data_IF_561623395798
#
_entry.id   IF_561623395798
#
_cell.length_a   1.000
_cell.length_b   1.000
_cell.length_c   1.000
_cell.angle_alpha   90.00
_cell.angle_beta   90.00
_cell.angle_gamma   90.00
#
_symmetry.space_group_name_H-M   'P 1'
#
loop_
_entity.id
_entity.type
_entity.pdbx_description
1 polymer ?
#
# COMPACT_ATOMS: atom_id res chain seq x y z
N UNK A 1 -16.74 13.71 -32.59
CA UNK A 1 -16.43 15.21 -32.10
C UNK A 1 -15.09 15.98 -32.88
N UNK A 2 -14.70 15.96 -33.53
CA UNK A 2 -13.89 17.04 -34.23
C UNK A 2 -13.39 18.25 -33.49
N UNK A 3 -12.29 17.59 -32.86
CA UNK A 3 -11.83 18.36 -31.66
C UNK A 3 -11.34 20.41 -32.33
N UNK A 4 -10.87 19.73 -33.30
CA UNK A 4 -10.40 21.21 -34.58
C UNK A 4 -11.27 22.08 -34.54
N UNK A 5 -12.84 21.95 -34.28
CA UNK A 5 -13.88 22.87 -34.76
C UNK A 5 -13.97 23.91 -33.08
N UNK A 6 -13.65 23.50 -32.36
CA UNK A 6 -13.53 23.62 -30.94
C UNK A 6 -12.85 25.56 -31.24
N UNK A 7 -13.56 26.32 -30.41
CA UNK A 7 -12.25 27.41 -30.29
C UNK A 7 -11.10 27.38 -29.42
N UNK A 8 -9.83 27.45 -29.53
CA UNK A 8 -8.56 27.46 -28.79
C UNK A 8 -8.67 27.07 -27.46
N UNK A 9 -9.84 28.12 -26.73
CA UNK A 9 -9.72 28.13 -25.37
C UNK A 9 -10.09 26.50 -24.60
N UNK A 10 -11.47 26.19 -25.45
CA UNK A 10 -12.10 25.15 -24.96
C UNK A 10 -11.16 23.27 -25.46
N UNK A 11 -10.14 23.90 -26.60
CA UNK A 11 -9.31 22.84 -26.78
C UNK A 11 -8.14 22.77 -25.20
N UNK A 12 -7.82 24.21 -25.35
CA UNK A 12 -6.56 23.98 -24.11
C UNK A 12 -7.42 23.25 -22.84
N UNK A 13 -8.24 23.93 -22.46
CA UNK A 13 -9.60 23.11 -21.38
C UNK A 13 -9.59 21.94 -21.24
N UNK A 14 -10.13 21.46 -22.38
CA UNK A 14 -9.85 19.92 -22.26
C UNK A 14 -8.47 19.23 -22.16
N UNK A 15 -7.42 19.91 -22.50
CA UNK A 15 -6.05 19.04 -22.37
C UNK A 15 -5.93 19.38 -20.78
N UNK A 16 -6.36 20.28 -20.40
CA UNK A 16 -5.86 20.71 -18.92
C UNK A 16 -7.18 19.51 -18.03
N UNK A 17 -8.44 19.21 -18.26
CA UNK A 17 -9.19 18.54 -17.53
C UNK A 17 -8.81 17.09 -18.20
N UNK A 18 -8.80 16.73 -19.03
CA UNK A 18 -7.79 15.48 -18.97
C UNK A 18 -6.25 15.04 -18.41
N UNK A 19 -5.75 16.02 -18.37
CA UNK A 19 -4.64 15.49 -17.60
C UNK A 19 -5.08 15.45 -15.70
N UNK A 20 -5.94 16.38 -15.24
CA UNK A 20 -6.05 16.54 -13.99
C UNK A 20 -6.57 14.61 -13.94
N UNK A 21 -7.40 14.48 -15.02
CA UNK A 21 -8.25 12.96 -14.99
C UNK A 21 -7.03 11.94 -14.97
N UNK A 22 -6.26 12.51 -15.53
CA UNK A 22 -5.23 10.63 -15.79
C UNK A 22 -4.95 11.00 -14.45
N UNK A 23 -3.78 12.06 -14.14
CA UNK A 23 -3.24 12.29 -12.81
C UNK A 23 -4.15 11.49 -11.68
N UNK A 24 -5.87 12.18 -11.45
CA UNK A 24 -6.23 11.25 -10.32
C UNK A 24 -6.28 10.12 -10.46
N UNK A 25 -6.31 9.58 -11.77
CA UNK A 25 -6.56 7.77 -11.96
C UNK A 25 -5.06 7.26 -11.49
N UNK A 26 -4.42 7.94 -11.82
CA UNK A 26 -3.18 7.51 -11.40
C UNK A 26 -2.93 7.39 -9.91
N UNK A 27 -3.17 8.43 -9.33
CA UNK A 27 -2.97 8.64 -7.87
C UNK A 27 -3.88 7.23 -7.08
N UNK A 28 -4.91 7.61 -7.37
CA UNK A 28 -6.30 6.18 -7.41
C UNK A 28 -5.41 4.74 -7.63
N UNK A 29 -5.21 5.07 -8.67
CA UNK A 29 -4.25 3.91 -8.46
C UNK A 29 -3.13 3.18 -7.75
N UNK A 30 -1.86 3.83 -7.91
CA UNK A 30 -0.99 4.10 -6.87
C UNK A 30 -1.51 3.90 -5.49
N UNK A 31 -2.52 4.68 -4.62
CA UNK A 31 -2.76 4.66 -3.70
C UNK A 31 -3.75 2.83 -3.42
N UNK A 32 -4.46 2.81 -4.23
CA UNK A 32 -5.05 0.98 -4.24
C UNK A 32 -4.22 -0.19 -4.18
N UNK A 33 -2.74 0.14 -5.65
CA UNK A 33 -1.95 -0.51 -5.66
C UNK A 33 -0.87 -0.70 -4.04
N UNK A 34 -0.79 -0.02 -3.70
CA UNK A 34 0.41 0.49 -2.77
C UNK A 34 -0.82 -0.28 -1.00
N UNK A 35 -1.26 0.45 -0.76
CA UNK A 35 -2.47 -0.58 0.03
C UNK A 35 -2.24 -1.67 0.33
N UNK A 36 -2.86 -2.51 -1.26
CA UNK A 36 -2.95 -4.06 -1.44
C UNK A 36 -1.50 -4.53 -1.10
N UNK A 37 -0.71 -3.96 -1.69
CA UNK A 37 0.25 -4.42 -1.62
C UNK A 37 1.05 -4.79 -0.23
N UNK A 38 0.83 -3.53 0.63
CA UNK A 38 1.38 -3.36 1.87
C UNK A 38 0.72 -4.42 2.83
N UNK A 39 -0.61 -4.87 2.56
CA UNK A 39 -1.60 -5.90 3.26
C UNK A 39 -1.35 -7.00 2.97
N UNK A 40 -0.92 -7.46 2.08
CA UNK A 40 -0.23 -8.60 1.14
C UNK A 40 1.00 -8.73 1.79
N UNK A 41 1.85 -8.17 1.83
CA UNK A 41 3.33 -7.62 2.44
C UNK A 41 3.49 -8.10 4.17
N UNK A 42 2.47 -7.35 4.90
CA UNK A 42 1.69 -7.66 6.07
C UNK A 42 1.74 -8.61 6.44
N UNK A 43 0.38 -9.40 5.93
CA UNK A 43 0.02 -10.74 6.45
C UNK A 43 1.24 -11.84 5.68
N UNK A 44 2.10 -11.43 5.11
CA UNK A 44 3.08 -13.09 4.48
C UNK A 44 4.22 -12.87 5.61
N UNK A 45 4.65 -11.06 5.90
CA UNK A 45 5.69 -11.23 7.33
C UNK A 45 4.76 -12.14 8.40
N UNK A 46 3.32 -11.59 8.72
CA UNK A 46 3.26 -12.10 10.00
C UNK A 46 3.07 -13.40 9.61
N UNK A 47 2.79 -14.12 8.47
CA UNK A 47 2.68 -15.88 8.41
C UNK A 47 4.52 -16.17 8.68
N UNK A 48 5.79 -15.45 8.24
CA UNK A 48 7.01 -15.62 8.80
C UNK A 48 7.06 -16.03 9.91
N UNK A 49 6.67 -14.98 10.83
CA UNK A 49 6.82 -14.55 11.94
C UNK A 49 6.06 -15.68 13.14
N UNK A 50 4.99 -16.03 12.85
CA UNK A 50 4.11 -16.98 13.25
C UNK A 50 4.84 -18.39 13.21
N UNK A 51 5.32 -18.48 11.97
CA UNK A 51 6.65 -19.92 11.52
C UNK A 51 7.83 -20.01 12.55
N UNK A 52 8.20 -19.15 12.62
CA UNK A 52 9.70 -18.40 13.78
C UNK A 52 9.21 -19.01 14.98
N UNK A 53 7.98 -18.00 15.56
CA UNK A 53 7.57 -18.58 16.70
C UNK A 53 7.37 -20.30 17.17
N UNK A 54 6.53 -20.96 15.73
CA UNK A 54 6.64 -22.14 16.17
C UNK A 54 7.48 -23.33 16.05
N UNK A 55 8.02 -22.61 14.97
CA UNK A 55 9.74 -23.28 15.27
C UNK A 55 10.46 -22.95 16.66
N UNK A 56 10.48 -22.17 16.74
CA UNK A 56 11.45 -21.61 18.41
C UNK A 56 10.76 -22.88 19.39
N UNK A 57 8.60 -22.85 19.65
CA UNK A 57 8.43 -23.87 20.68
C UNK A 57 8.43 -25.07 20.42
N UNK A 58 8.23 -25.15 19.02
CA UNK A 58 8.75 -26.77 18.52
C UNK A 58 10.44 -27.27 18.76
N UNK A 59 11.06 -25.99 19.15
CA UNK A 59 12.68 -26.76 19.31
C UNK A 59 12.46 -26.89 20.81
N UNK A 60 11.85 -26.12 21.86
CA UNK A 60 11.88 -25.81 22.89
C UNK A 60 11.14 -27.41 23.47
N UNK A 61 10.24 -28.17 22.78
CA UNK A 61 9.41 -29.00 22.91
C UNK A 61 9.74 -30.80 22.62
N UNK A 62 10.94 -30.38 21.73
CA UNK A 62 12.16 -31.56 21.11
C UNK A 62 12.98 -31.55 22.14
N UNK A 63 13.50 -30.51 22.65
CA UNK A 63 14.45 -30.35 23.86
C UNK A 63 14.56 -30.90 25.13
N UNK A 64 13.18 -30.88 25.51
CA UNK A 64 12.18 -31.46 26.61
C UNK A 64 11.84 -33.40 25.98
N UNK A 65 11.43 -33.60 25.09
CA UNK A 65 10.93 -34.81 24.96
C UNK A 65 12.47 -35.83 24.52
N UNK A 66 13.23 -35.01 23.52
CA UNK A 66 15.01 -35.61 23.77
C UNK A 66 16.18 -35.74 25.00
N UNK A 67 15.60 -34.64 25.78
CA UNK A 67 15.93 -34.99 27.15
C UNK A 67 15.47 -36.07 27.62
N UNK A 68 14.38 -35.71 27.64
CA UNK A 68 13.37 -37.59 28.98
C UNK A 68 13.63 -38.49 28.15
N UNK A 69 14.07 -38.74 26.76
CA UNK A 69 14.33 -39.40 26.22
C UNK A 69 15.57 -40.48 26.02
N UNK A 70 16.44 -39.54 26.40
CA UNK A 70 18.07 -39.96 26.74
C UNK A 70 17.80 -40.21 28.21
N UNK A 71 17.21 -39.98 29.57
CA UNK A 71 16.55 -40.01 30.85
C UNK A 71 15.87 -41.29 30.68
N UNK A 72 15.06 -41.99 29.68
CA UNK A 72 14.51 -43.11 29.97
C UNK A 72 15.15 -44.15 29.20
N UNK A 73 15.70 -44.08 28.52
CA UNK A 73 16.16 -44.93 27.72
C UNK A 73 17.95 -45.11 28.70
N UNK A 74 18.09 -44.38 29.73
CA UNK A 74 19.57 -44.73 30.27
C UNK A 74 19.67 -46.18 31.14
N UNK A 75 20.45 -46.19 31.38
CA UNK A 75 21.10 -47.28 32.30
C UNK A 75 20.55 -47.07 33.36
N UNK A 76 21.62 -45.95 33.89
CA UNK A 76 21.10 -45.34 35.44
C UNK A 76 19.57 -45.32 35.74
N UNK A 77 18.33 -45.00 35.20
CA UNK A 77 17.33 -44.72 35.24
C UNK A 77 16.02 -45.86 35.42
N UNK A 78 16.84 -46.71 34.34
CA UNK A 78 16.19 -48.27 34.39
C UNK A 78 16.42 -48.85 35.54
N UNK A 79 17.54 -49.06 36.28
CA UNK A 79 18.47 -49.66 37.38
C UNK A 79 17.37 -49.16 38.21
N UNK A 80 16.76 -48.05 38.28
CA UNK A 80 16.14 -47.91 39.69
C UNK A 80 14.95 -47.80 39.39
N UNK A 81 14.32 -48.53 38.11
CA UNK A 81 12.79 -48.49 38.00
C UNK A 81 12.86 -49.94 38.74
N UNK A 82 13.66 -50.53 38.22
CA UNK A 82 13.15 -52.47 38.39
C UNK A 82 14.18 -53.08 39.67
N UNK A 83 14.85 -52.18 40.37
CA UNK A 83 15.77 -52.45 41.22
C UNK A 83 14.47 -52.67 42.88
N UNK A 84 14.43 -53.78 43.22
CA UNK A 84 13.17 -54.06 44.13
C UNK A 84 13.58 -54.07 45.73
N UNK A 85 15.03 -53.64 45.92
CA UNK A 85 15.41 -54.04 46.80
C UNK A 85 15.68 -52.33 47.35
N UNK A 86 14.52 -51.73 48.64
CA UNK A 86 14.97 -49.98 49.25
C UNK A 86 16.16 -49.65 49.54
N UNK A 87 17.13 -50.62 49.83
CA UNK A 87 18.46 -49.92 50.21
C UNK A 87 19.06 -49.92 48.76
N UNK A 88 19.78 -50.78 48.12
CA UNK A 88 20.35 -50.75 46.87
C UNK A 88 19.96 -49.67 45.99
N UNK A 89 18.48 -49.43 46.08
CA UNK A 89 17.58 -48.00 45.33
C UNK A 89 18.12 -46.95 46.03
N UNK A 90 18.14 -46.52 47.49
CA UNK A 90 18.36 -45.18 47.82
C UNK A 90 19.83 -45.63 47.96
N UNK A 91 20.53 -46.31 47.89
CA UNK A 91 22.36 -46.08 47.76
C UNK A 91 23.06 -46.03 46.41
N UNK A 92 22.30 -46.94 45.89
CA UNK A 92 23.09 -46.67 44.37
C UNK A 92 22.48 -46.49 43.22
N UNK A 93 21.40 -47.21 42.93
CA UNK A 93 20.39 -47.04 41.78
C UNK A 93 20.13 -45.00 41.67
N UNK A 94 19.46 -44.92 43.44
CA UNK A 94 18.84 -43.50 42.90
C UNK A 94 19.84 -42.73 42.57
N UNK A 95 20.85 -42.64 43.70
CA UNK A 95 21.84 -41.22 43.42
C UNK A 95 22.12 -41.11 42.18
N UNK A 96 22.65 -41.73 41.33
CA UNK A 96 23.00 -42.47 39.79
C UNK A 96 21.70 -41.45 39.11
N UNK A 97 20.36 -41.66 39.26
CA UNK A 97 19.52 -41.33 38.20
C UNK A 97 19.29 -40.04 38.52
N UNK A 98 19.14 -39.56 40.03
CA UNK A 98 19.04 -38.12 40.59
C UNK A 98 20.33 -37.18 40.20
N UNK A 99 21.56 -37.29 40.09
CA UNK A 99 22.45 -36.57 38.92
C UNK A 99 22.34 -36.77 37.49
N UNK A 100 21.68 -37.70 36.67
CA UNK A 100 21.37 -37.72 35.71
C UNK A 100 20.42 -36.36 35.10
N UNK A 101 18.67 -36.74 36.36
CA UNK A 101 18.49 -35.89 36.09
C UNK A 101 18.44 -34.05 36.43
N UNK A 102 19.42 -34.07 37.64
CA UNK A 102 19.79 -32.62 37.79
C UNK A 102 20.71 -31.77 36.80
N UNK A 103 21.24 -32.82 35.98
CA UNK A 103 21.79 -32.43 34.86
C UNK A 103 21.01 -32.01 33.91
N UNK A 104 20.28 -33.05 33.48
CA UNK A 104 19.08 -32.85 32.78
C UNK A 104 18.53 -31.14 33.01
N UNK A 105 17.86 -31.23 33.96
CA UNK A 105 17.05 -29.79 34.69
C UNK A 105 18.20 -28.51 34.28
N UNK A 106 19.39 -28.84 34.66
CA UNK A 106 20.53 -27.82 34.69
C UNK A 106 20.86 -27.10 33.67
N UNK A 107 20.84 -28.19 32.12
CA UNK A 107 20.96 -27.33 31.03
C UNK A 107 19.66 -27.48 30.11
N UNK A 108 18.38 -27.99 30.54
CA UNK A 108 17.51 -27.53 29.64
C UNK A 108 16.94 -26.75 30.65
N UNK A 109 17.18 -25.43 29.87
CA UNK A 109 15.71 -24.00 31.08
C UNK A 109 14.63 -23.80 31.12
N UNK A 110 13.79 -24.88 29.95
CA UNK A 110 12.27 -24.61 29.88
C UNK A 110 11.77 -26.29 30.67
N UNK A 111 12.90 -27.12 32.00
CA UNK A 111 12.77 -27.87 32.85
C UNK A 111 12.84 -27.45 34.25
N UNK A 112 11.57 -27.50 34.88
CA UNK A 112 11.33 -26.74 36.22
C UNK A 112 11.49 -28.00 37.25
N UNK A 113 10.99 -29.45 36.65
CA UNK A 113 11.39 -30.67 37.53
C UNK A 113 11.53 -31.86 36.83
N UNK A 114 12.04 -32.83 37.64
CA UNK A 114 11.42 -34.67 37.23
C UNK A 114 10.99 -35.26 38.35
N UNK A 115 10.44 -35.94 37.88
CA UNK A 115 10.02 -37.37 38.66
C UNK A 115 9.84 -38.42 37.54
N UNK A 116 10.80 -39.33 38.72
CA UNK A 116 10.51 -40.42 38.20
C UNK A 116 10.10 -41.45 39.14
N UNK A 117 8.78 -42.14 38.43
CA UNK A 117 8.11 -43.15 39.43
C UNK A 117 8.19 -44.31 38.44
N UNK A 118 8.23 -45.47 39.93
CA UNK A 118 7.93 -46.91 39.47
C UNK A 118 6.83 -47.49 39.53
N UNK A 119 6.36 -48.77 38.47
CA UNK A 119 4.87 -49.55 38.65
C UNK A 119 4.72 -49.66 39.88
N UNK A 120 5.61 -49.46 41.30
CA UNK A 120 5.11 -49.75 42.27
C UNK A 120 4.78 -48.50 42.94
N UNK A 121 5.03 -47.19 42.45
CA UNK A 121 4.61 -45.78 42.92
C UNK A 121 5.64 -45.42 43.65
N UNK A 122 7.09 -45.82 43.69
CA UNK A 122 8.23 -45.54 44.64
C UNK A 122 8.65 -44.10 43.66
N UNK A 123 9.33 -42.81 44.04
CA UNK A 123 9.24 -41.72 43.80
C UNK A 123 10.86 -41.47 43.55
N UNK A 124 11.81 -40.98 42.33
CA UNK A 124 12.86 -39.89 42.84
C UNK A 124 12.15 -38.72 41.99
N UNK A 125 12.93 -37.22 42.31
CA UNK A 125 12.59 -36.15 42.12
C UNK A 125 13.65 -35.05 41.84
N UNK A 126 13.64 -34.37 40.92
CA UNK A 126 14.94 -33.43 41.22
C UNK A 126 14.19 -32.09 40.74
N UNK A 127 14.35 -30.98 41.80
CA UNK A 127 13.00 -30.24 41.61
C UNK A 127 14.13 -29.08 41.80
N UNK A 128 13.23 -27.55 41.28
CA UNK A 128 13.90 -25.95 41.45
C UNK A 128 13.26 -25.99 42.73
N UNK A 129 14.29 -24.98 43.76
CA UNK A 129 13.29 -24.72 44.84
C UNK A 129 12.37 -24.03 44.94
N UNK A 130 11.38 -23.67 43.97
CA UNK A 130 10.15 -22.81 44.04
C UNK A 130 9.28 -23.72 43.39
N UNK A 131 9.51 -24.90 42.70
CA UNK A 131 8.67 -25.91 42.44
C UNK A 131 8.13 -27.44 42.78
N UNK A 132 8.96 -27.33 44.57
CA UNK A 132 9.14 -28.65 45.26
C UNK A 132 7.99 -29.22 45.63
N UNK A 133 6.37 -28.49 45.94
CA UNK A 133 5.90 -28.92 46.30
C UNK A 133 4.22 -29.76 45.26
N UNK A 134 4.76 -29.08 44.37
CA UNK A 134 3.68 -29.70 43.09
C UNK A 134 3.71 -31.26 42.93
N UNK A 135 4.61 -32.07 43.28
CA UNK A 135 4.56 -33.26 43.20
C UNK A 135 4.58 -34.10 43.82
N UNK A 136 4.13 -33.47 45.30
CA UNK A 136 4.14 -34.52 46.32
C UNK A 136 2.33 -33.60 46.45
N UNK A 137 1.48 -33.47 45.87
CA UNK A 137 0.35 -32.96 45.80
C UNK A 137 -0.60 -34.20 45.22
N UNK A 138 -1.32 -34.85 46.12
CA UNK A 138 -2.74 -35.84 45.63
C UNK A 138 -3.41 -35.68 44.61
N UNK A 139 -3.17 -34.33 43.70
CA UNK A 139 -3.90 -33.63 42.99
C UNK A 139 -3.14 -33.89 41.17
N UNK A 140 -1.44 -33.85 41.52
CA UNK A 140 -0.77 -34.44 40.59
C UNK A 140 -0.91 -36.40 40.39
N UNK A 141 -0.88 -37.07 41.19
CA UNK A 141 -0.65 -38.42 41.06
C UNK A 141 -2.57 -38.86 40.51
N UNK A 142 -3.13 -38.21 40.96
CA UNK A 142 -4.78 -38.17 40.59
C UNK A 142 -4.73 -38.01 38.72
N UNK A 143 -4.03 -36.62 38.40
CA UNK A 143 -3.93 -36.07 37.30
C UNK A 143 -2.85 -36.76 36.59
N UNK A 144 -1.96 -37.55 36.67
CA UNK A 144 -1.16 -38.34 35.99
C UNK A 144 -1.18 -39.54 35.11
N UNK A 145 -2.20 -40.30 36.80
CA UNK A 145 -2.40 -41.51 36.35
C UNK A 145 -3.48 -41.17 34.75
N UNK A 146 -4.16 -40.31 34.39
CA UNK A 146 -5.23 -40.65 33.58
C UNK A 146 -4.65 -40.81 32.40
N UNK A 147 -3.05 -40.00 32.31
CA UNK A 147 -2.22 -40.08 31.00
C UNK A 147 -1.26 -41.89 30.72
N UNK A 148 -0.75 -42.16 32.23
CA UNK A 148 -0.83 -43.49 32.27
C UNK A 148 -1.38 -44.51 31.64
N UNK A 149 -3.00 -44.50 31.75
CA UNK A 149 -3.44 -45.38 31.07
C UNK A 149 -4.00 -45.09 29.42
N UNK A 150 -3.31 -44.31 29.26
CA UNK A 150 -3.60 -44.18 27.61
C UNK A 150 -2.50 -44.75 26.47
N UNK A 151 -3.18 -45.60 26.26
CA UNK A 151 -2.30 -46.66 24.79
C UNK A 151 -1.39 -46.22 24.36
N UNK A 152 -1.96 -44.90 23.81
CA UNK A 152 -0.64 -44.12 23.02
C UNK A 152 0.76 -43.70 23.38
N UNK A 153 0.59 -43.43 24.83
CA UNK A 153 1.73 -42.56 25.90
C UNK A 153 2.85 -44.33 25.47
N UNK A 154 2.45 -45.38 25.57
CA UNK A 154 3.68 -46.90 25.10
C UNK A 154 3.91 -45.92 24.37
N UNK A 155 3.71 -45.64 22.94
CA UNK A 155 4.48 -45.44 21.35
C UNK A 155 5.30 -43.73 21.69
N UNK A 156 4.83 -42.92 22.10
CA UNK A 156 5.27 -41.91 22.02
C UNK A 156 5.09 -40.93 23.76
N UNK A 157 5.78 -40.72 23.72
CA UNK A 157 5.57 -39.71 25.39
C UNK A 157 5.06 -38.09 25.14
N UNK A 158 3.55 -37.78 25.84
CA UNK A 158 3.33 -36.61 25.49
C UNK A 158 3.14 -35.35 26.58
N UNK A 159 2.45 -34.70 26.33
CA UNK A 159 2.52 -33.30 26.84
C UNK A 159 1.00 -33.36 27.32
N UNK A 160 1.00 -33.01 28.49
CA UNK A 160 -0.73 -33.21 29.26
C UNK A 160 -1.09 -31.95 29.11
N UNK A 161 -2.67 -31.65 29.78
CA UNK A 161 -3.13 -30.75 29.82
C UNK A 161 -2.37 -29.62 31.30
N UNK A 162 -3.08 -28.48 31.22
CA UNK A 162 -3.01 -27.80 32.33
C UNK A 162 -3.32 -28.61 33.71
N UNK A 163 -2.74 -28.89 34.53
CA UNK A 163 -2.87 -28.97 36.08
C UNK A 163 -2.87 -27.60 36.76
N UNK A 164 -4.42 -26.96 36.79
CA UNK A 164 -4.14 -26.12 37.95
C UNK A 164 -4.36 -26.46 39.45
N UNK A 165 -4.35 -25.88 40.60
CA UNK A 165 -3.96 -25.81 41.96
C UNK A 165 -4.77 -24.39 42.37
N UNK A 166 -6.04 -25.29 42.97
CA UNK A 166 -6.92 -24.11 43.28
C UNK A 166 -6.52 -23.60 44.25
N UNK A 167 -6.01 -23.78 44.98
CA UNK A 167 -5.12 -23.53 46.67
C UNK A 167 -4.19 -22.33 46.42
N UNK A 168 -3.12 -22.07 45.15
CA UNK A 168 -2.17 -21.69 45.26
C UNK A 168 -2.47 -20.37 43.81
N UNK A 169 -3.30 -20.88 42.86
CA UNK A 169 -3.30 -20.39 42.06
C UNK A 169 -2.35 -21.22 40.42
N UNK A 170 -1.42 -21.91 40.84
CA UNK A 170 -1.05 -22.60 39.99
C UNK A 170 -1.11 -22.91 39.23
N UNK A 171 -0.75 -22.70 37.44
CA UNK A 171 -1.32 -23.34 36.56
C UNK A 171 0.31 -24.08 36.02
N UNK A 172 0.65 -25.51 35.97
CA UNK A 172 1.55 -26.19 35.38
C UNK A 172 1.25 -26.99 34.45
N UNK A 173 2.09 -27.58 33.37
CA UNK A 173 1.91 -28.97 32.83
C UNK A 173 2.84 -29.52 32.59
N UNK A 174 3.11 -30.80 32.29
CA UNK A 174 4.04 -31.59 32.13
C UNK A 174 4.52 -32.56 31.20
N UNK A 175 5.22 -33.10 30.39
CA UNK A 175 5.81 -33.76 29.69
C UNK A 175 5.93 -34.95 30.40
N UNK A 176 5.30 -36.00 29.81
CA UNK A 176 5.07 -37.84 30.10
C UNK A 176 5.90 -38.83 29.42
N UNK A 177 6.96 -39.51 29.88
CA UNK A 177 7.13 -40.85 28.94
C UNK A 177 7.20 -41.91 29.75
N UNK A 178 6.93 -43.53 28.98
CA UNK A 178 7.58 -44.33 29.95
C UNK A 178 8.47 -44.67 29.87
N UNK A 179 9.02 -45.36 31.13
CA UNK A 179 10.44 -46.13 31.03
C UNK A 179 9.98 -47.68 30.57
N UNK A 180 10.55 -47.90 29.53
CA UNK A 180 10.78 -49.38 29.09
C UNK A 180 12.14 -50.20 29.04
N UNK A 181 12.15 -51.09 30.47
CA UNK A 181 13.17 -51.88 30.28
C UNK A 181 13.68 -52.34 29.24
N UNK A 182 14.83 -51.91 28.99
CA UNK A 182 15.99 -52.49 28.01
C UNK A 182 17.05 -53.29 27.90
N UNK A 183 17.71 -53.25 29.02
CA UNK A 183 18.83 -53.65 29.86
C UNK A 183 18.67 -55.21 30.27
N UNK A 184 17.90 -55.70 29.96
CA UNK A 184 17.64 -57.39 29.75
C UNK A 184 17.47 -58.26 31.13
N UNK A 185 16.55 -57.56 32.04
CA UNK A 185 16.24 -58.24 32.84
C UNK A 185 14.92 -59.29 32.91
N UNK A 186 14.02 -59.36 34.01
CA UNK A 186 13.33 -60.17 33.59
C UNK A 186 11.97 -59.43 33.50
N UNK A 187 11.58 -57.99 33.57
CA UNK A 187 10.59 -57.06 33.35
C UNK A 187 11.03 -57.15 31.87
N UNK A 188 12.23 -57.20 30.52
CA UNK A 188 12.57 -56.81 29.60
C UNK A 188 11.08 -56.65 28.32
N UNK A 189 11.34 -55.31 28.03
CA UNK A 189 10.08 -54.70 26.96
C UNK A 189 8.87 -54.29 27.47
N UNK A 190 8.61 -54.27 29.01
CA UNK A 190 7.61 -54.22 29.82
C UNK A 190 7.98 -52.29 30.04
N UNK A 191 6.69 -51.96 30.58
CA UNK A 191 6.89 -50.32 31.62
C UNK A 191 7.49 -51.06 32.72
N UNK A 192 8.76 -50.20 33.50
CA UNK A 192 9.05 -50.25 34.62
C UNK A 192 8.78 -49.23 35.40
N UNK A 193 8.23 -47.86 34.66
CA UNK A 193 7.82 -46.82 35.73
C UNK A 193 7.80 -45.38 34.50
N UNK A 194 7.62 -44.45 34.99
CA UNK A 194 7.54 -43.42 33.94
C UNK A 194 7.92 -42.19 34.16
N UNK A 195 9.00 -41.47 33.84
CA UNK A 195 9.57 -40.20 33.89
C UNK A 195 8.57 -38.84 33.40
N UNK A 196 7.97 -38.00 34.45
CA UNK A 196 7.51 -37.01 34.54
C UNK A 196 8.33 -35.58 34.50
N UNK A 197 8.36 -34.49 33.21
CA UNK A 197 9.00 -33.36 33.38
C UNK A 197 7.76 -32.27 33.46
N UNK A 198 8.10 -31.27 34.65
CA UNK A 198 7.38 -30.33 34.17
C UNK A 198 8.17 -29.21 33.87
N UNK A 199 7.33 -28.32 32.72
CA UNK A 199 7.69 -27.52 32.29
C UNK A 199 7.72 -26.24 32.84
N UNK A 200 8.81 -24.92 32.34
CA UNK A 200 8.70 -24.21 33.01
C UNK A 200 8.12 -22.99 32.39
N UNK A 201 6.69 -22.60 33.08
CA UNK A 201 5.70 -21.73 32.59
C UNK A 201 6.23 -20.40 32.22
N UNK A 202 6.98 -19.72 32.76
CA UNK A 202 7.52 -18.33 32.59
C UNK A 202 8.50 -18.64 31.53
N UNK A 203 9.25 -19.32 31.01
CA UNK A 203 10.30 -19.05 29.73
C UNK A 203 9.00 -19.99 28.41
N UNK A 204 8.18 -20.54 28.77
CA UNK A 204 6.91 -20.50 27.63
C UNK A 204 6.40 -19.59 27.43
N UNK A 205 5.87 -18.98 28.45
CA UNK A 205 5.36 -17.39 28.15
C UNK A 205 6.16 -16.34 27.78
N UNK A 206 7.50 -16.69 28.37
CA UNK A 206 8.76 -15.58 27.48
C UNK A 206 8.69 -15.93 25.84
N UNK A 207 8.61 -16.84 25.32
CA UNK A 207 8.60 -17.81 24.12
C UNK A 207 8.16 -16.96 23.27
N UNK A 208 6.57 -16.15 23.54
CA UNK A 208 5.22 -15.66 22.98
C UNK A 208 5.19 -14.13 23.35
N UNK A 209 5.18 -13.83 24.16
CA UNK A 209 5.31 -12.08 24.68
C UNK A 209 6.87 -11.88 23.65
N UNK A 210 8.02 -12.38 23.42
CA UNK A 210 9.25 -11.81 22.98
C UNK A 210 8.73 -12.08 21.17
N UNK A 211 7.66 -11.54 20.92
CA UNK A 211 7.08 -12.61 19.48
C UNK A 211 5.94 -11.22 19.32
N UNK A 212 6.17 -10.21 20.34
CA UNK A 212 5.29 -9.15 19.66
C UNK A 212 5.02 -8.57 18.30
N UNK A 213 4.24 -8.84 16.97
CA UNK A 213 4.12 -8.52 15.99
C UNK A 213 3.31 -7.09 15.49
N UNK A 214 2.64 -6.76 16.46
CA UNK A 214 2.13 -5.80 16.24
C UNK A 214 1.48 -4.95 17.85
N UNK A 215 1.93 -4.28 18.31
CA UNK A 215 1.38 -3.54 19.99
C UNK A 215 -0.06 -4.44 20.34
N UNK A 216 -1.09 -4.32 19.43
CA UNK A 216 -2.13 -5.43 20.02
C UNK A 216 -2.44 -6.32 19.39
N UNK A 217 -1.57 -7.07 18.67
CA UNK A 217 -1.13 -8.40 18.48
C UNK A 217 -1.20 -9.46 19.64
N UNK A 218 -2.35 -10.40 19.51
CA UNK A 218 -2.25 -11.53 20.63
C UNK A 218 -2.01 -12.91 20.16
N UNK A 219 -1.23 -13.56 20.13
CA UNK A 219 -0.94 -14.79 20.10
C UNK A 219 -0.80 -15.69 21.35
N UNK A 220 -1.07 -16.79 20.91
CA UNK A 220 -1.45 -18.06 22.18
C UNK A 220 -0.73 -19.28 21.61
N UNK A 221 -0.35 -20.17 22.74
CA UNK A 221 0.07 -21.57 22.64
C UNK A 221 -1.47 -22.10 23.49
N UNK A 222 -1.67 -23.14 21.94
CA UNK A 222 -3.25 -23.82 23.19
C UNK A 222 -3.08 -25.74 23.32
N UNK A 223 -3.66 -26.20 23.91
CA UNK A 223 -3.04 -27.19 23.61
C UNK A 223 -4.06 -28.25 22.88
N UNK A 224 -4.34 -29.56 22.76
CA UNK A 224 -5.27 -30.62 22.40
C UNK A 224 -6.91 -30.04 22.48
N UNK A 225 -6.66 -29.29 23.73
CA UNK A 225 -8.16 -29.04 24.27
C UNK A 225 -9.02 -27.99 24.54
N UNK A 226 -7.74 -26.80 23.47
CA UNK A 226 -7.71 -25.47 23.38
C UNK A 226 -8.05 -24.62 24.47
N UNK A 227 -7.10 -25.30 25.38
CA UNK A 227 -7.05 -24.42 26.59
C UNK A 227 -5.81 -23.42 26.53
N UNK A 228 -5.57 -22.12 26.70
CA UNK A 228 -4.26 -21.65 26.54
C UNK A 228 -3.47 -22.17 27.35
N UNK A 229 -2.16 -22.62 26.84
CA UNK A 229 -1.06 -22.48 28.21
C UNK A 229 0.15 -21.03 28.07
N UNK A 230 -0.17 -20.19 27.13
CA UNK A 230 0.49 -18.84 27.16
C UNK A 230 0.45 -18.15 26.41
N UNK A 231 0.46 -16.59 27.07
CA UNK A 231 -0.22 -15.34 26.07
C UNK A 231 0.51 -14.29 26.03
N UNK A 232 0.32 -13.72 24.62
CA UNK A 232 0.68 -12.13 24.74
C UNK A 232 -0.28 -11.38 26.00
N UNK A 233 -1.77 -12.16 26.13
CA UNK A 233 -2.08 -11.69 27.11
C UNK A 233 -2.72 -12.64 28.44
N UNK A 234 -1.43 -12.45 29.22
CA UNK A 234 -0.96 -12.79 30.34
C UNK A 234 -2.14 -13.67 31.07
N UNK A 235 -3.59 -12.55 31.13
CA UNK A 235 -4.73 -13.03 32.07
C UNK A 235 -5.79 -14.08 30.94
N UNK A 236 -5.05 -14.48 30.17
CA UNK A 236 -6.47 -15.61 29.37
C UNK A 236 -5.35 -17.11 29.72
N UNK A 237 -4.31 -16.42 30.17
CA UNK A 237 -4.08 -18.46 31.12
C UNK A 237 -4.68 -18.78 31.46
N UNK A 238 -5.04 -20.51 30.96
CA UNK A 238 -5.33 -21.64 31.50
C UNK A 238 -6.98 -21.30 31.76
N UNK A 239 -7.51 -20.20 30.22
CA UNK A 239 -8.82 -19.72 30.20
C UNK A 239 -8.77 -20.95 29.00
N UNK A 240 -10.60 -21.43 28.49
CA UNK A 240 -10.75 -22.19 27.25
C UNK A 240 -10.62 -20.75 26.52
N UNK A 241 -10.12 -20.95 24.93
CA UNK A 241 -9.51 -20.32 23.85
C UNK A 241 -11.07 -19.38 23.68
N UNK A 242 -12.24 -20.31 23.58
CA UNK A 242 -13.30 -19.90 23.21
C UNK A 242 -14.08 -19.00 24.06
N UNK A 243 -13.82 -18.82 25.33
CA UNK A 243 -14.20 -18.44 26.47
C UNK A 243 -13.76 -16.62 26.13
N UNK A 244 -12.10 -16.88 26.04
CA UNK A 244 -11.61 -15.50 26.06
C UNK A 244 -12.08 -15.08 24.99
N UNK A 245 -12.51 -15.60 23.77
CA UNK A 245 -12.81 -14.67 22.47
C UNK A 245 -14.34 -14.40 22.45
N UNK A 246 -14.66 -14.79 23.19
CA UNK A 246 -16.72 -14.67 23.82
C UNK A 246 -17.17 -15.37 21.75
N UNK A 247 -16.14 -16.35 21.30
CA UNK A 247 -16.95 -17.16 20.37
C UNK A 247 -16.75 -18.44 19.71
N UNK A 248 -17.36 -18.66 18.89
CA UNK A 248 -17.84 -20.18 18.49
C UNK A 248 -16.80 -20.84 17.58
N UNK A 249 -16.04 -22.06 18.00
CA UNK A 249 -15.42 -22.52 16.99
C UNK A 249 -15.04 -22.66 15.60
N UNK A 250 -16.25 -22.81 15.03
CA UNK A 250 -16.75 -22.75 14.01
C UNK A 250 -15.33 -21.80 12.50
N UNK A 251 -15.04 -20.46 12.97
CA UNK A 251 -14.50 -19.21 12.64
C UNK A 251 -13.24 -19.39 12.52
N UNK A 252 -12.54 -20.79 13.04
CA UNK A 252 -11.28 -20.30 13.02
C UNK A 252 -10.41 -21.33 12.10
N UNK A 253 -10.88 -20.64 10.76
CA UNK A 253 -9.38 -21.39 9.80
C UNK A 253 -8.65 -20.61 9.53
N UNK A 254 -7.40 -21.39 8.92
CA UNK A 254 -6.27 -20.33 8.82
C UNK A 254 -6.20 -19.64 8.24
N UNK A 255 -5.21 -17.95 8.48
CA UNK A 255 -5.36 -17.05 7.18
C UNK A 255 -6.40 -16.48 6.82
N UNK A 256 -7.77 -16.50 7.61
CA UNK A 256 -9.07 -16.00 7.40
C UNK A 256 -8.89 -14.57 8.13
N UNK A 257 -9.38 -13.67 7.25
CA UNK A 257 -9.95 -12.58 8.23
C UNK A 257 -11.35 -12.76 8.26
N UNK A 258 -11.62 -12.03 9.71
CA UNK A 258 -12.71 -12.25 10.44
C UNK A 258 -12.94 -11.16 11.13
N UNK A 259 -14.05 -10.98 11.36
CA UNK A 259 -14.53 -9.39 12.50
C UNK A 259 -14.76 -10.05 13.93
N UNK A 260 -13.98 -9.53 14.63
CA UNK A 260 -14.21 -9.57 16.34
C UNK A 260 -14.43 -8.07 16.67
N UNK A 261 -15.27 -8.30 17.71
CA UNK A 261 -16.09 -6.80 17.91
C UNK A 261 -16.07 -6.01 17.09
N UNK A 262 -16.27 -6.16 15.74
CA UNK A 262 -16.48 -5.07 15.16
C UNK A 262 -15.11 -4.67 14.18
N UNK A 263 -14.07 -5.51 14.50
CA UNK A 263 -12.78 -5.23 13.76
C UNK A 263 -12.47 -6.39 13.08
N UNK A 264 -11.80 -6.09 11.96
CA UNK A 264 -11.11 -6.41 11.14
C UNK A 264 -9.83 -7.70 11.52
N UNK A 265 -9.51 -8.40 11.85
CA UNK A 265 -8.66 -9.41 12.04
C UNK A 265 -8.00 -10.76 11.56
N UNK A 266 -6.79 -10.72 11.13
CA UNK A 266 -6.42 -11.49 10.89
C UNK A 266 -6.13 -12.85 11.46
N UNK A 267 -7.00 -14.15 11.56
CA UNK A 267 -6.63 -15.44 12.27
C UNK A 267 -5.34 -16.20 11.40
N UNK A 268 -4.54 -16.62 12.27
CA UNK A 268 -3.18 -17.71 11.49
C UNK A 268 -3.21 -18.33 12.98
N UNK A 269 -3.01 -19.79 12.33
CA UNK A 269 -3.24 -21.32 12.93
C UNK A 269 -2.57 -22.11 12.74
N UNK A 270 -1.25 -22.45 13.49
CA UNK A 270 -0.79 -23.47 12.96
C UNK A 270 -0.25 -24.72 13.92
N UNK A 271 -0.19 -26.07 13.99
CA UNK A 271 0.01 -27.03 14.48
C UNK A 271 1.69 -27.02 14.96
N UNK A 272 1.48 -27.95 16.11
CA UNK A 272 2.89 -28.04 16.86
C UNK A 272 3.51 -29.41 16.55
N UNK A 273 4.71 -29.70 15.86
CA UNK A 273 5.03 -31.36 15.40
C UNK A 273 5.04 -32.11 16.56
N UNK A 274 5.60 -31.59 17.65
CA UNK A 274 6.54 -32.16 18.83
C UNK A 274 5.19 -32.12 20.13
N UNK A 275 4.13 -31.90 19.98
CA UNK A 275 2.94 -31.61 20.66
C UNK A 275 1.71 -31.82 20.01
N UNK A 276 1.03 -33.85 19.95
CA UNK A 276 -0.21 -33.17 19.18
C UNK A 276 -1.59 -32.64 19.42
N UNK A 277 -2.12 -32.24 17.96
CA UNK A 277 -3.25 -31.65 18.94
C UNK A 277 -2.97 -30.02 19.11
N UNK A 278 -1.58 -29.53 19.96
CA UNK A 278 -1.46 -28.54 20.39
C UNK A 278 -0.91 -27.59 18.76
N UNK A 279 -1.34 -26.07 19.12
CA UNK A 279 -1.30 -24.97 18.23
C UNK A 279 -1.08 -24.01 18.33
N UNK A 280 -0.55 -22.82 17.70
CA UNK A 280 -0.05 -21.80 18.01
C UNK A 280 -0.98 -20.92 16.71
N UNK A 281 -1.52 -20.00 17.61
CA UNK A 281 -3.14 -19.46 17.20
C UNK A 281 -2.06 -18.04 17.16
N UNK A 282 -2.48 -17.06 16.11
CA UNK A 282 -2.03 -15.65 16.07
C UNK A 282 -2.69 -14.67 15.91
N UNK A 283 -3.66 -13.97 16.58
CA UNK A 283 -4.86 -12.86 16.32
C UNK A 283 -4.00 -11.80 16.26
N UNK A 284 -3.98 -10.53 14.80
CA UNK A 284 -3.67 -9.06 14.40
C UNK A 284 -4.44 -8.37 14.01
N UNK A 285 -5.28 -7.23 14.38
CA UNK A 285 -5.89 -6.26 13.97
C UNK A 285 -5.17 -6.12 12.57
N UNK A 286 -6.02 -5.93 11.51
CA UNK A 286 -5.83 -5.69 10.54
C UNK A 286 -5.19 -3.77 10.34
N UNK A 287 -6.28 -3.30 11.07
CA UNK A 287 -5.89 -2.13 10.84
C UNK A 287 -4.60 -1.64 11.35
N UNK A 288 -3.97 -2.26 12.54
CA UNK A 288 -2.30 -2.77 12.59
C UNK A 288 -1.42 -2.69 11.90
N UNK A 289 -1.54 -3.85 10.50
CA UNK A 289 -0.82 -4.04 9.58
C UNK A 289 -0.73 -3.24 8.68
N UNK A 290 -1.50 -2.00 8.83
CA UNK A 290 -1.69 -0.89 8.10
C UNK A 290 -1.07 0.62 8.84
N UNK A 291 -1.12 0.37 9.98
CA UNK A 291 -1.02 1.32 10.80
C UNK A 291 0.24 2.35 10.75
N UNK A 292 1.41 2.33 10.25
CA UNK A 292 2.66 2.63 10.20
C UNK A 292 2.48 3.43 8.55
N UNK A 293 1.53 2.92 7.75
CA UNK A 293 1.02 3.86 6.94
C UNK A 293 0.04 4.70 6.67
N UNK A 294 -0.68 5.28 7.85
CA UNK A 294 -1.36 6.35 8.14
C UNK A 294 -0.36 7.71 7.93
N UNK A 295 1.53 7.75 8.19
CA UNK A 295 1.97 8.58 7.32
C UNK A 295 1.78 9.15 5.99
N UNK A 296 1.99 8.58 5.18
CA UNK A 296 2.15 8.29 3.83
C UNK A 296 0.92 8.01 3.06
N UNK A 297 -0.27 7.85 3.58
CA UNK A 297 -1.50 8.10 3.73
C UNK A 297 -1.84 9.60 3.36
N UNK A 298 -1.51 10.32 4.98
CA UNK A 298 -1.94 11.52 4.61
C UNK A 298 -0.52 12.54 3.47
N UNK A 299 0.45 11.79 3.70
CA UNK A 299 1.66 12.60 2.50
C UNK A 299 0.79 12.46 1.22
N UNK A 300 0.51 11.33 1.16
CA UNK A 300 0.09 11.17 -0.09
C UNK A 300 -1.72 11.76 -0.84
N UNK A 301 -2.16 12.16 0.08
CA UNK A 301 -3.26 12.94 0.17
C UNK A 301 -3.07 14.50 0.13
N UNK A 302 -2.18 14.67 0.86
CA UNK A 302 -1.46 16.29 0.66
C UNK A 302 -0.92 16.74 -0.53
N UNK A 303 0.07 15.19 -1.44
CA UNK A 303 0.65 15.60 -2.56
C UNK A 303 -0.43 15.66 -3.80
N UNK A 304 -1.29 14.81 -3.53
CA UNK A 304 -2.58 15.12 -4.39
C UNK A 304 -3.22 15.97 -4.52
N UNK A 305 -3.60 16.93 -3.51
CA UNK A 305 -4.29 18.19 -3.42
C UNK A 305 -2.88 18.88 -3.78
N UNK A 306 -2.17 19.25 -4.15
CA UNK A 306 -1.14 19.31 -4.26
C UNK A 306 -0.66 19.44 -5.62
N UNK A 307 -0.80 18.99 -6.55
CA UNK A 307 -0.59 18.42 -8.09
C UNK A 307 -2.31 18.92 -8.49
N UNK A 308 -3.37 18.63 -8.24
CA UNK A 308 -4.35 19.14 -8.48
C UNK A 308 -4.66 20.74 -8.35
N UNK A 309 -4.02 21.53 -7.54
CA UNK A 309 -3.52 22.70 -7.11
C UNK A 309 -2.15 23.79 -7.96
N UNK A 310 -1.54 23.09 -8.55
CA UNK A 310 -0.57 23.09 -8.75
C UNK A 310 -0.99 23.46 -10.59
N UNK A 311 -1.70 22.21 -11.42
CA UNK A 311 -2.49 22.01 -12.32
C UNK A 311 -3.09 23.16 -12.83
N UNK A 312 -4.41 23.65 -11.55
CA UNK A 312 -5.36 24.78 -11.73
C UNK A 312 -4.55 26.46 -12.05
N UNK A 313 -3.14 26.33 -10.92
CA UNK A 313 -2.27 27.55 -11.29
C UNK A 313 -1.89 27.71 -12.71
N UNK A 314 -1.30 26.21 -13.28
CA UNK A 314 -0.92 26.70 -14.48
C UNK A 314 -1.62 26.56 -15.43
N UNK A 315 -2.81 26.31 -15.09
CA UNK A 315 -4.21 26.50 -16.61
C UNK A 315 -4.77 27.87 -16.77
N UNK A 316 -4.31 28.32 -15.18
CA UNK A 316 -5.22 29.47 -15.39
C UNK A 316 -3.89 30.42 -15.60
N UNK A 317 -2.36 30.70 -15.52
CA UNK A 317 -1.98 30.92 -16.23
C UNK A 317 -1.64 31.16 -17.80
N UNK A 318 -1.73 29.89 -17.91
CA UNK A 318 -1.67 29.63 -19.07
C UNK A 318 -2.98 30.33 -20.22
N UNK A 319 -3.99 30.56 -19.10
CA UNK A 319 -5.11 30.86 -20.02
C UNK A 319 -5.31 32.64 -19.99
N UNK A 320 -4.22 32.66 -18.72
CA UNK A 320 -4.19 34.74 -18.93
C UNK A 320 -3.57 35.00 -19.75
N UNK A 321 -1.84 34.87 -19.54
CA UNK A 321 -1.32 34.95 -20.28
C UNK A 321 -0.37 34.61 -21.88
N UNK A 322 -1.04 33.52 -22.12
CA UNK A 322 -0.86 33.39 -23.64
C UNK A 322 -2.58 33.23 -24.58
N UNK A 323 -3.26 32.68 -23.54
CA UNK A 323 -4.68 32.70 -24.81
C UNK A 323 -4.98 33.72 -24.83
N UNK A 324 -5.50 34.44 -23.44
CA UNK A 324 -6.19 35.70 -23.84
C UNK A 324 -5.77 37.04 -24.72
N UNK A 325 -4.24 37.16 -24.72
CA UNK A 325 -3.29 38.01 -25.72
C UNK A 325 -3.71 37.55 -27.09
N UNK A 326 -3.62 35.82 -27.24
CA UNK A 326 -3.74 35.64 -28.85
C UNK A 326 -5.23 35.29 -29.41
N UNK A 327 -6.53 35.43 -28.68
CA UNK A 327 -7.22 35.36 -28.88
C UNK A 327 -8.07 36.86 -29.03
N UNK A 328 -7.12 37.64 -28.45
CA UNK A 328 -7.51 39.12 -28.58
C UNK A 328 -6.71 39.68 -30.01
N UNK A 329 -5.63 39.08 -30.32
CA UNK A 329 -5.20 39.77 -31.73
C UNK A 329 -6.11 38.99 -32.66
N UNK A 330 -6.47 37.91 -33.13
CA UNK A 330 -7.49 36.85 -33.50
C UNK A 330 -8.93 38.35 -33.97
N UNK A 331 -9.33 38.63 -32.96
CA UNK A 331 -10.64 39.14 -32.75
C UNK A 331 -10.02 40.87 -33.63
N UNK A 332 -8.91 41.39 -33.04
CA UNK A 332 -8.58 42.69 -33.35
C UNK A 332 -8.36 42.27 -35.04
N UNK A 333 -7.47 41.79 -35.24
CA UNK A 333 -7.37 41.29 -36.90
C UNK A 333 -8.65 41.13 -37.84
N UNK A 334 -9.59 40.58 -37.00
CA UNK A 334 -11.25 40.34 -37.64
C UNK A 334 -11.94 41.43 -38.15
N UNK A 335 -11.18 42.87 -37.38
CA UNK A 335 -11.72 44.27 -37.19
C UNK A 335 -11.26 44.68 -38.53
N UNK A 336 -9.74 44.37 -38.53
CA UNK A 336 -8.82 45.40 -39.70
C UNK A 336 -9.25 44.58 -41.12
N UNK A 337 -10.08 43.99 -40.88
CA UNK A 337 -10.75 43.35 -42.54
C UNK A 337 -12.03 44.11 -42.92
N UNK A 338 -12.76 44.64 -41.79
CA UNK A 338 -13.91 45.00 -42.05
C UNK A 338 -14.18 46.71 -42.19
N UNK A 339 -13.64 46.88 -42.73
CA UNK A 339 -13.57 48.83 -43.48
C UNK A 339 -13.44 49.74 -42.07
N UNK A 340 -13.06 49.51 -41.28
CA UNK A 340 -12.49 50.29 -40.25
C UNK A 340 -11.19 50.75 -40.54
N UNK A 341 -10.67 52.10 -41.20
CA UNK A 341 -9.64 52.21 -41.89
C UNK A 341 -9.06 53.05 -40.38
N UNK A 342 -8.01 53.04 -39.61
CA UNK A 342 -7.10 53.50 -38.74
C UNK A 342 -7.44 52.41 -37.73
N UNK A 343 -7.78 51.46 -37.68
CA UNK A 343 -7.84 50.99 -36.49
C UNK A 343 -6.95 50.04 -36.70
N UNK A 344 -5.85 49.65 -35.29
CA UNK A 344 -4.62 49.01 -34.59
C UNK A 344 -5.14 48.19 -34.03
N UNK A 345 -4.12 46.90 -33.87
CA UNK A 345 -4.11 45.79 -32.64
C UNK A 345 -3.88 46.40 -31.43
N UNK A 346 -4.30 46.02 -31.01
CA UNK A 346 -4.11 46.62 -29.22
C UNK A 346 -2.87 45.59 -28.90
N UNK A 347 -1.61 46.00 -28.53
CA UNK A 347 -0.25 45.43 -28.37
C UNK A 347 -1.24 44.53 -26.39
N UNK A 348 -1.72 43.71 -26.14
CA UNK A 348 -1.41 43.33 -25.03
C UNK A 348 -0.50 42.47 -23.83
N UNK A 349 0.55 42.10 -24.70
CA UNK A 349 1.80 41.26 -23.94
C UNK A 349 2.68 42.10 -24.61
N UNK A 350 3.92 41.46 -23.68
CA UNK A 350 5.40 41.99 -23.90
C UNK A 350 6.08 40.63 -24.21
N UNK A 351 5.32 39.97 -24.48
CA UNK A 351 6.43 38.29 -24.99
C UNK A 351 5.91 38.04 -26.78
N UNK A 352 6.26 36.99 -27.07
CA UNK A 352 6.15 36.92 -28.82
C UNK A 352 4.75 37.22 -29.06
N UNK A 353 3.76 37.21 -27.96
CA UNK A 353 2.53 37.32 -29.21
C UNK A 353 2.37 38.78 -29.04
N UNK A 354 2.70 39.97 -28.12
CA UNK A 354 3.27 41.27 -27.97
C UNK A 354 4.09 41.49 -29.72
N UNK A 355 5.09 41.32 -29.77
CA UNK A 355 6.61 41.27 -30.63
C UNK A 355 5.32 41.48 -32.71
N UNK A 356 4.56 40.31 -32.37
CA UNK A 356 3.56 39.45 -33.21
C UNK A 356 2.40 40.60 -33.42
N UNK A 357 1.65 41.00 -32.62
CA UNK A 357 1.28 42.28 -32.74
C UNK A 357 1.62 43.69 -33.27
N UNK A 358 2.67 44.23 -33.02
CA UNK A 358 3.95 45.58 -33.41
C UNK A 358 4.12 44.88 -35.04
N UNK A 359 4.40 43.78 -35.51
CA UNK A 359 4.58 43.64 -36.39
C UNK A 359 3.42 43.42 -37.68
N UNK A 360 2.24 43.11 -37.00
CA UNK A 360 0.97 42.86 -37.53
C UNK A 360 0.52 44.71 -37.77
N UNK A 361 0.29 45.59 -36.68
CA UNK A 361 0.84 46.82 -36.89
C UNK A 361 1.58 47.53 -37.86
N UNK A 362 2.91 46.51 -38.12
CA UNK A 362 3.78 47.91 -39.30
C UNK A 362 2.87 47.19 -40.72
N UNK A 363 2.49 46.17 -41.15
CA UNK A 363 1.80 45.44 -41.95
C UNK A 363 0.72 46.49 -42.71
N UNK A 364 0.11 47.14 -41.33
CA UNK A 364 -1.27 47.57 -41.66
C UNK A 364 -0.76 48.64 -42.32
N UNK A 365 0.16 49.62 -41.44
CA UNK A 365 0.77 51.22 -42.00
C UNK A 365 1.45 51.20 -43.09
N UNK A 366 2.21 49.92 -43.62
CA UNK A 366 2.88 50.47 -45.06
C UNK A 366 1.30 50.14 -46.22
N UNK A 367 0.04 49.11 -45.70
CA UNK A 367 -0.85 48.88 -46.41
C UNK A 367 -1.73 50.18 -46.64
N UNK A 368 -1.77 50.56 -45.70
CA UNK A 368 -2.35 52.36 -45.55
C UNK A 368 -1.61 53.47 -46.33
N UNK A 369 -0.32 53.19 -46.39
CA UNK A 369 0.55 53.99 -47.15
C UNK A 369 0.77 53.86 -48.38
N UNK A 370 0.15 52.40 -48.66
CA UNK A 370 0.47 51.78 -50.15
C UNK A 370 -0.68 52.77 -50.75
N UNK A 371 -2.05 52.33 -50.51
CA UNK A 371 -3.26 52.95 -50.66
C UNK A 371 -3.34 54.47 -50.55
N UNK A 372 -2.79 55.20 -49.45
CA UNK A 372 -2.81 56.89 -50.13
C UNK A 372 -2.08 57.19 -51.51
N UNK A 373 -0.64 56.36 -51.67
CA UNK A 373 -0.06 56.43 -52.71
C UNK A 373 -0.48 56.40 -53.76
N UNK A 374 -1.42 55.14 -54.08
CA UNK A 374 -2.58 54.77 -55.11
C UNK A 374 -3.06 55.65 -55.48
N UNK A 375 -3.96 56.47 -54.01
CA UNK A 375 -4.95 57.28 -54.48
C UNK A 375 -4.40 58.58 -55.09
N UNK A 376 -3.02 58.95 -54.92
CA UNK A 376 -2.51 60.09 -54.92
C UNK A 376 -2.04 59.84 -56.61
N UNK A 377 -1.25 59.08 -56.94
CA UNK A 377 -0.81 58.49 -57.95
C UNK A 377 -2.19 58.44 -59.11
N UNK A 378 -3.41 58.07 -58.47
CA UNK A 378 -4.34 58.11 -59.40
C UNK A 378 -5.13 59.94 -59.33
N UNK A 379 -4.67 60.28 -58.71
CA UNK A 379 -5.23 61.84 -59.12
C UNK A 379 -4.28 62.42 -59.92
N UNK A 380 -3.13 62.38 -59.81
CA UNK A 380 -2.29 62.85 -60.87
C UNK A 380 -2.22 62.32 -62.26
N UNK A 381 -2.49 61.48 -62.09
CA UNK A 381 -2.82 60.44 -63.82
C UNK A 381 -4.46 61.25 -64.26
N UNK A 382 -5.39 61.56 -63.23
CA UNK A 382 -6.33 61.94 -64.11
C UNK A 382 -6.13 63.42 -64.20
N UNK A 383 -5.37 64.19 -63.64
CA UNK A 383 -4.49 65.78 -63.95
C UNK A 383 -4.14 65.61 -65.11
N UNK A 384 -2.75 64.93 -65.13
CA UNK A 384 -2.38 64.55 -66.62
C UNK A 384 -2.89 64.48 -67.85
N UNK A 385 -3.72 63.46 -67.53
CA UNK A 385 -5.11 62.94 -68.50
C UNK A 385 -5.75 64.53 -68.86
N UNK A 386 -6.53 65.02 -68.18
CA UNK A 386 -7.22 66.28 -68.30
C UNK A 386 -6.37 67.39 -69.04
N UNK A 387 -5.12 67.68 -68.51
CA UNK A 387 -4.49 68.56 -69.28
C UNK A 387 -3.69 67.91 -70.84
N UNK A 388 -3.44 66.92 -70.94
CA UNK A 388 -3.54 66.28 -71.83
C UNK A 388 -4.89 66.55 -73.09
N UNK A 389 -6.05 66.64 -72.75
CA UNK A 389 -7.32 66.60 -73.05
C UNK A 389 -7.29 68.30 -73.38
N UNK A 390 -7.18 69.13 -72.43
CA UNK A 390 -6.67 70.83 -72.78
C UNK A 390 -5.78 71.27 -74.13
N UNK A 391 -4.44 70.23 -74.19
CA UNK A 391 -4.09 70.53 -74.78
C UNK A 391 -4.23 70.03 -76.23
N UNK A 392 -5.02 68.73 -76.41
CA UNK A 392 -5.77 68.42 -77.82
C UNK A 392 -6.76 68.75 -78.19
N UNK A 393 -7.40 69.83 -77.03
CA UNK A 393 -8.58 71.06 -77.47
C UNK A 393 -7.77 72.14 -77.97
N UNK A 394 -6.92 72.65 -77.49
CA UNK A 394 -6.37 73.93 -77.84
C UNK A 394 -5.35 73.71 -78.87
N UNK A 395 -5.13 72.58 -79.55
CA UNK A 395 -4.39 72.49 -80.67
C UNK A 395 -5.85 72.33 -82.16
N UNK A 396 -6.59 71.62 -81.50
CA UNK A 396 -7.56 71.49 -82.70
C UNK A 396 -8.72 72.99 -82.42
N UNK A 397 -8.42 73.70 -81.74
CA UNK A 397 -8.91 74.87 -81.74
C UNK A 397 -7.93 76.06 -82.69
N UNK A 398 -6.83 75.59 -82.73
CA UNK A 398 -5.80 76.56 -83.72
C UNK A 398 -5.97 75.97 -84.83
N UNK A 399 -6.23 74.98 -85.47
CA UNK A 399 -6.70 74.29 -87.37
C UNK A 399 -7.75 74.78 -87.08
N UNK A 400 -8.64 75.21 -86.45
CA UNK A 400 -9.63 76.48 -86.82
C UNK A 400 -8.95 77.57 -87.58
N UNK A 401 -8.61 77.50 -88.64
CA UNK A 401 -7.59 78.85 -89.33
C UNK A 401 -8.70 80.02 -89.45
N UNK A 402 -8.38 81.36 -89.26
CA UNK A 402 -9.46 82.61 -89.01
C UNK A 402 -9.29 82.54 -90.70
N UNK A 403 -8.74 82.33 -91.39
CA UNK A 403 -8.83 82.61 -93.06
C UNK A 403 -10.10 81.48 -93.31
N UNK A 404 -9.85 80.31 -92.50
CA UNK A 404 -10.93 79.11 -93.60
C UNK A 404 -12.34 79.75 -93.23
N UNK A 405 -12.41 80.79 -91.80
CA UNK A 405 -13.76 81.18 -91.46
C UNK A 405 -14.11 82.64 -91.99
N UNK A 406 -12.78 83.73 -92.57
CA UNK A 406 -13.03 84.23 -93.67
C UNK A 406 -13.58 83.90 -95.09
N UNK A 407 -12.68 82.72 -95.43
CA UNK A 407 -13.17 82.26 -96.43
C UNK A 407 -15.03 81.87 -97.00
N UNK A 408 -14.90 81.32 -95.62
CA UNK A 408 -16.36 81.17 -95.64
C UNK A 408 -17.34 81.74 -95.46
N UNK A 409 -17.11 83.15 -94.42
CA UNK A 409 -17.49 83.96 -94.77
C UNK A 409 -17.93 84.94 -95.83
N UNK A 410 -16.79 85.43 -96.51
CA UNK A 410 -16.66 85.64 -97.59
C UNK A 410 -17.32 85.01 -98.83
N UNK A 411 -17.24 83.72 -98.91
CA UNK A 411 -18.22 82.55 -99.97
C UNK A 411 -20.23 83.05 -99.60
N UNK A 412 -20.00 83.36 -98.59
CA UNK A 412 -21.83 83.25 -97.55
C UNK A 412 -21.85 85.02 -98.64
N UNK A 413 -20.71 86.08 -98.52
CA UNK A 413 -20.87 87.30 -99.12
C UNK A 413 -21.13 87.24 -100.05
N UNK A 414 -20.32 86.34 -100.70
CA UNK A 414 -20.47 86.41 -102.18
C UNK A 414 -21.92 85.75 -102.96
N UNK A 415 -22.25 84.83 -102.63
CA UNK A 415 -23.60 84.32 -102.68
C UNK A 415 -24.66 84.77 -102.20
N UNK A 416 -24.56 86.04 -100.94
CA UNK A 416 -25.45 86.93 -101.07
C UNK A 416 -25.69 88.83 -102.18
N UNK A 417 -24.36 88.86 -102.37
CA UNK A 417 -24.13 89.31 -103.57
C UNK A 417 -24.64 89.05 -104.77
N UNK A 418 -24.10 88.14 -105.39
CA UNK A 418 -24.77 86.89 -106.46
C UNK A 418 -26.30 86.72 -106.45
N UNK A 419 -27.17 86.74 -104.90
CA UNK A 419 -28.50 86.50 -105.17
C UNK A 419 -29.38 87.85 -105.13
N UNK A 420 -28.52 88.83 -105.03
CA UNK A 420 -29.35 90.60 -104.68
C UNK A 420 -29.66 90.63 -103.07
N UNK A 421 -29.13 89.67 -102.14
CA UNK A 421 -29.36 89.54 -100.26
C UNK A 421 -28.46 90.67 -99.99
N UNK A 422 -29.62 92.36 -99.53
CA UNK A 422 -28.36 93.12 -98.87
C UNK A 422 -28.06 92.92 -98.01
N UNK A 423 -28.70 92.06 -96.56
CA UNK A 423 -28.82 91.95 -95.39
C UNK A 423 -27.22 91.23 -94.93
N UNK A 424 -27.15 90.46 -96.15
CA UNK A 424 -26.08 89.15 -95.73
C UNK A 424 -24.89 89.25 -97.21
N UNK A 425 -25.00 90.35 -97.62
CA UNK A 425 -23.95 90.90 -98.83
C UNK A 425 -22.38 91.29 -98.22
#
# INVERSE_FOLDING_TARGET
MKISKLKLKHQIWLIFFFSIIIFTVMEFYYYYSFSNLTQKRAAHYSNQMIEQTRRKIDSAFSDIRVSTSIAVNSRRVQEFSVVDDDYQRAFNSGPNALDLMEYMRSFNSYVDGIVINDIRGRRLYSLASASGDIFFLNRYDTFIQKYKEDPSLRDKGMFTSILKDDRTGTEQFFYIAPIVEAIGGIYFSQITGYCTVLVNMDKMQGLVENTELTPNSTLYILNSRDEVIASTNSNARGALFREVLSMDKGILLNGVKTTIDGEDILVQVKGLEQADGWRVVSMIPVQELTADMNPIRKVSIIVGIGMILSMLIMGSFFMNNLMRPVMGLVLDMKRVGSRDMGFRIKVRSTNEVGMLADDINRVINEREQMARDMINTQARLYESELSQKQAEFAALQSQINPHFLYNTLNCISSIGLEYGSREIA
#
